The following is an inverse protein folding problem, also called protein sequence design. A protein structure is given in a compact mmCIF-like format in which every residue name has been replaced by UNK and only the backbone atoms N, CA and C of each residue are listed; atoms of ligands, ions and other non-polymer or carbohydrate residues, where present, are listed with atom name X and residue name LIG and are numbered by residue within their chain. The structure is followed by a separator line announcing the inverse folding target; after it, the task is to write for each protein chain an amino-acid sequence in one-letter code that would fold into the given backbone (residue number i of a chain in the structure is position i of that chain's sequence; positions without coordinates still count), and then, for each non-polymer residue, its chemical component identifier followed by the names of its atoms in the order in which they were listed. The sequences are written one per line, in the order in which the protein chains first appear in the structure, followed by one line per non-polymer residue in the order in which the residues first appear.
data_IF_785745195457
#
_entry.id   IF_785745195457
#
_cell.length_a   1.000
_cell.length_b   1.000
_cell.length_c   1.000
_cell.angle_alpha   90.00
_cell.angle_beta   90.00
_cell.angle_gamma   90.00
#
_symmetry.space_group_name_H-M   'P 1'
#
loop_
_entity.id
_entity.type
_entity.pdbx_description
1 polymer ?
#
# COMPACT_ATOMS: atom_id res chain seq x y z
N UNK A 1 -47.12 20.89 -83.09
CA UNK A 1 -45.76 20.92 -83.39
C UNK A 1 -44.72 20.76 -82.02
N UNK A 2 -43.79 19.65 -82.29
CA UNK A 2 -42.87 19.56 -80.98
C UNK A 2 -41.92 20.42 -80.74
N UNK A 3 -41.47 20.80 -79.79
CA UNK A 3 -40.46 21.04 -78.92
C UNK A 3 -40.26 20.42 -77.36
N UNK A 4 -38.98 20.24 -77.49
CA UNK A 4 -38.50 19.37 -76.22
C UNK A 4 -37.85 19.51 -75.39
N UNK A 5 -37.84 18.59 -74.05
CA UNK A 5 -37.65 18.65 -72.89
C UNK A 5 -36.34 18.30 -72.75
N UNK A 6 -35.06 19.23 -72.23
CA UNK A 6 -34.10 19.77 -71.86
C UNK A 6 -33.94 18.69 -70.71
N UNK A 7 -33.00 17.32 -70.13
CA UNK A 7 -32.68 16.80 -69.06
C UNK A 7 -31.49 17.64 -68.57
N UNK A 8 -31.28 17.87 -67.38
CA UNK A 8 -30.32 18.47 -66.85
C UNK A 8 -29.29 17.46 -66.17
N UNK A 9 -28.58 17.13 -66.39
CA UNK A 9 -27.58 15.67 -65.95
C UNK A 9 -27.16 16.47 -64.54
N UNK A 10 -27.29 15.89 -63.32
CA UNK A 10 -26.85 16.11 -61.88
C UNK A 10 -25.48 15.66 -62.00
N UNK A 11 -24.81 16.93 -61.01
CA UNK A 11 -22.79 16.77 -60.84
C UNK A 11 -22.98 16.97 -59.42
N UNK A 12 -22.65 15.83 -58.55
CA UNK A 12 -22.41 15.79 -57.22
C UNK A 12 -21.24 15.63 -57.39
N UNK A 13 -20.54 17.01 -56.72
CA UNK A 13 -19.30 17.45 -56.06
C UNK A 13 -18.99 16.47 -54.99
N UNK A 14 -18.54 15.74 -54.60
CA UNK A 14 -18.26 14.95 -52.96
C UNK A 14 -17.39 16.04 -52.36
N UNK A 15 -18.08 17.12 -51.42
CA UNK A 15 -17.59 16.99 -50.36
C UNK A 15 -16.97 16.34 -49.50
N UNK A 16 -15.45 15.33 -49.33
CA UNK A 16 -15.21 15.30 -48.04
C UNK A 16 -15.54 16.14 -46.72
N UNK A 17 -16.27 15.45 -46.10
CA UNK A 17 -16.30 16.31 -44.87
C UNK A 17 -14.67 15.05 -43.50
N UNK A 18 -13.92 15.85 -43.88
CA UNK A 18 -13.09 15.40 -42.67
C UNK A 18 -14.00 15.55 -41.63
N UNK A 19 -14.22 13.85 -41.01
CA UNK A 19 -14.47 13.85 -39.20
C UNK A 19 -13.59 13.99 -38.68
N UNK A 20 -13.29 15.21 -37.78
CA UNK A 20 -12.28 14.64 -36.94
C UNK A 20 -12.72 13.70 -35.91
N UNK A 21 -11.92 12.68 -35.54
CA UNK A 21 -12.35 11.89 -34.63
C UNK A 21 -11.66 12.44 -33.82
N UNK A 22 -12.78 12.66 -32.92
CA UNK A 22 -12.62 12.96 -31.17
C UNK A 22 -12.13 11.74 -30.57
N UNK A 23 -11.00 11.97 -29.95
CA UNK A 23 -10.42 10.92 -29.01
C UNK A 23 -11.50 10.62 -28.65
N UNK A 24 -12.25 9.77 -28.14
CA UNK A 24 -13.16 9.09 -27.02
C UNK A 24 -12.50 8.63 -26.16
N UNK A 25 -12.07 9.68 -24.48
CA UNK A 25 -11.37 9.12 -23.25
C UNK A 25 -11.96 8.14 -22.90
N UNK A 26 -11.68 6.91 -23.37
CA UNK A 26 -12.06 5.84 -22.68
C UNK A 26 -12.01 6.36 -20.58
N UNK A 27 -12.86 6.72 -20.37
CA UNK A 27 -12.74 6.97 -18.79
C UNK A 27 -13.04 4.79 -18.36
N UNK A 28 -12.15 4.46 -17.46
CA UNK A 28 -12.95 3.32 -16.74
C UNK A 28 -13.17 3.54 -15.75
N UNK A 29 -14.21 3.58 -14.83
CA UNK A 29 -14.56 3.01 -13.89
C UNK A 29 -14.27 1.87 -13.50
N UNK A 30 -13.72 1.64 -12.44
CA UNK A 30 -13.03 0.13 -12.03
C UNK A 30 -14.75 -0.85 -11.84
N UNK A 31 -15.34 -1.66 -12.02
CA UNK A 31 -16.59 -2.17 -11.86
C UNK A 31 -16.61 -3.15 -10.90
N UNK A 32 -17.65 -3.56 -9.65
CA UNK A 32 -17.49 -5.00 -9.32
C UNK A 32 -18.08 -5.71 -10.09
N UNK A 33 -17.04 -7.16 -10.32
CA UNK A 33 -17.79 -8.11 -11.14
C UNK A 33 -16.99 -9.10 -10.74
N UNK A 34 -16.87 -9.94 -10.04
CA UNK A 34 -16.21 -11.64 -9.45
C UNK A 34 -16.99 -12.50 -10.64
N UNK A 35 -16.03 -13.27 -11.40
CA UNK A 35 -16.58 -14.33 -12.23
C UNK A 35 -15.94 -15.45 -11.76
N UNK A 36 -16.31 -16.83 -11.56
CA UNK A 36 -15.88 -17.98 -11.33
C UNK A 36 -14.73 -18.51 -12.34
N UNK A 37 -14.43 -17.84 -13.71
CA UNK A 37 -13.49 -18.53 -14.89
C UNK A 37 -12.51 -17.87 -14.63
N UNK A 38 -12.44 -17.12 -13.30
CA UNK A 38 -10.15 -16.95 -13.11
C UNK A 38 -9.94 -17.99 -12.87
N UNK A 39 -10.07 -19.11 -12.78
CA UNK A 39 -9.28 -20.62 -11.78
C UNK A 39 -8.86 -20.99 -12.56
N UNK A 40 -8.56 -21.17 -13.95
CA UNK A 40 -7.87 -21.79 -14.99
C UNK A 40 -5.96 -21.36 -15.49
N UNK A 41 -6.64 -19.94 -15.24
CA UNK A 41 -5.31 -19.25 -15.95
C UNK A 41 -3.93 -19.24 -15.03
N UNK A 42 -4.52 -19.02 -13.33
CA UNK A 42 -3.61 -19.53 -12.38
C UNK A 42 -2.88 -20.79 -12.41
N UNK A 43 -3.53 -21.63 -13.15
CA UNK A 43 -2.36 -22.97 -13.05
C UNK A 43 -1.42 -22.99 -13.88
N UNK A 44 -1.21 -22.26 -15.22
CA UNK A 44 0.06 -21.91 -15.77
C UNK A 44 0.91 -21.77 -15.36
N UNK A 45 0.94 -20.80 -14.57
CA UNK A 45 2.05 -19.53 -14.08
C UNK A 45 2.67 -20.12 -13.08
N UNK A 46 2.41 -21.38 -12.43
CA UNK A 46 3.14 -22.02 -11.18
C UNK A 46 3.89 -23.02 -12.07
N UNK A 47 4.37 -23.32 -13.44
CA UNK A 47 5.20 -24.45 -13.66
C UNK A 47 6.55 -23.56 -14.61
N UNK A 48 6.61 -22.24 -13.97
CA UNK A 48 8.39 -22.01 -14.21
C UNK A 48 8.45 -21.65 -13.41
N UNK A 49 9.83 -22.76 -12.69
CA UNK A 49 10.44 -22.78 -11.47
C UNK A 49 10.99 -21.98 -10.48
N UNK A 50 10.46 -23.00 -9.37
CA UNK A 50 11.05 -22.68 -8.23
C UNK A 50 12.64 -21.84 -7.90
N UNK A 51 12.34 -20.48 -8.19
CA UNK A 51 13.41 -19.82 -7.67
C UNK A 51 12.81 -18.92 -6.56
N UNK A 52 13.47 -19.31 -5.73
CA UNK A 52 12.76 -19.10 -3.69
C UNK A 52 13.29 -17.03 -4.05
N UNK A 53 12.48 -16.51 -4.23
CA UNK A 53 12.66 -15.11 -4.09
C UNK A 53 13.39 -14.25 -2.73
N UNK A 54 14.42 -13.65 -3.07
CA UNK A 54 14.76 -12.96 -1.95
C UNK A 54 13.96 -12.84 -0.44
N UNK A 55 14.64 -13.03 0.33
CA UNK A 55 13.95 -12.80 1.62
C UNK A 55 15.12 -11.63 2.77
N UNK A 56 14.43 -10.76 2.99
CA UNK A 56 15.64 -10.20 4.21
C UNK A 56 16.16 -10.91 5.21
N UNK A 57 17.47 -10.38 5.75
CA UNK A 57 17.97 -11.71 6.56
C UNK A 57 17.80 -11.61 8.21
N UNK A 58 17.07 -10.45 8.06
CA UNK A 58 16.09 -10.50 9.33
C UNK A 58 14.62 -11.54 9.56
N UNK A 59 14.40 -11.97 8.53
CA UNK A 59 13.60 -12.69 8.74
C UNK A 59 13.60 -14.47 9.40
N UNK A 60 15.31 -14.57 9.48
CA UNK A 60 15.56 -15.62 10.56
C UNK A 60 15.86 -15.41 12.14
N UNK A 61 15.35 -13.97 12.39
CA UNK A 61 15.05 -13.91 13.81
C UNK A 61 13.64 -13.80 13.92
N UNK A 62 12.85 -13.94 12.77
CA UNK A 62 11.74 -13.63 13.40
C UNK A 62 11.04 -14.95 13.49
N UNK A 63 9.44 -14.77 13.59
CA UNK A 63 8.78 -16.54 14.04
C UNK A 63 8.29 -16.15 12.05
N UNK A 64 8.25 -17.26 12.02
CA UNK A 64 8.82 -17.96 10.75
C UNK A 64 7.31 -18.38 9.83
N UNK A 65 7.14 -17.29 9.24
CA UNK A 65 5.39 -17.54 7.79
C UNK A 65 5.21 -19.09 8.09
N UNK A 66 4.11 -19.38 8.18
CA UNK A 66 3.63 -21.11 8.11
C UNK A 66 2.66 -21.04 7.66
N UNK A 67 2.04 -22.05 6.73
CA UNK A 67 0.87 -22.12 6.15
C UNK A 67 -0.41 -22.69 7.40
N UNK A 68 -0.27 -21.93 8.21
CA UNK A 68 -1.35 -22.19 9.17
C UNK A 68 -2.39 -20.99 9.06
N UNK A 69 -3.98 -21.59 9.49
CA UNK A 69 -5.11 -20.28 9.50
C UNK A 69 -4.49 -19.45 11.02
N UNK A 70 -4.53 -18.22 10.15
CA UNK A 70 -4.65 -17.21 11.41
C UNK A 70 -6.18 -17.75 12.59
N UNK A 71 -5.98 -17.32 13.72
CA UNK A 71 -7.22 -17.52 14.57
C UNK A 71 -7.73 -16.24 14.46
N UNK A 72 -8.95 -16.24 14.80
CA UNK A 72 -9.52 -15.11 15.17
C UNK A 72 -9.16 -14.12 16.06
N UNK A 73 -9.70 -13.07 16.12
CA UNK A 73 -9.09 -12.18 17.29
C UNK A 73 -10.36 -11.33 17.79
N UNK A 74 -11.07 -11.88 18.92
CA UNK A 74 -12.15 -11.87 19.56
C UNK A 74 -12.09 -10.41 20.26
N UNK A 75 -13.12 -9.72 20.39
CA UNK A 75 -13.57 -8.14 20.80
C UNK A 75 -13.22 -8.36 22.60
N UNK A 76 -12.92 -7.28 22.60
CA UNK A 76 -12.76 -7.29 24.39
C UNK A 76 -13.10 -5.86 24.75
N UNK A 77 -12.35 -4.69 24.50
CA UNK A 77 -12.69 -3.26 24.48
C UNK A 77 -12.19 -2.11 23.68
N UNK A 78 -12.01 -2.91 22.48
CA UNK A 78 -11.81 -2.68 21.14
C UNK A 78 -12.35 -1.04 20.81
N UNK A 79 -13.40 -0.66 21.10
CA UNK A 79 -14.25 0.41 21.32
C UNK A 79 -13.34 1.63 21.66
N UNK A 80 -12.99 1.13 22.61
CA UNK A 80 -12.16 2.24 24.25
C UNK A 80 -10.92 2.54 23.76
N UNK A 81 -10.30 1.32 23.31
CA UNK A 81 -9.06 1.81 22.87
C UNK A 81 -8.70 2.50 21.38
N UNK A 82 -9.52 2.11 20.78
CA UNK A 82 -9.23 3.18 19.41
C UNK A 82 -10.17 4.27 19.90
N UNK A 83 -10.74 4.82 21.11
CA UNK A 83 -10.70 6.15 21.53
C UNK A 83 -9.96 6.89 22.04
N UNK A 84 -8.81 5.70 22.93
CA UNK A 84 -7.57 5.86 23.64
C UNK A 84 -8.00 6.23 25.59
N UNK A 85 -9.31 5.51 25.76
CA UNK A 85 -9.88 5.36 26.76
C UNK A 85 -8.86 4.21 27.72
N UNK A 86 -8.34 3.41 27.07
CA UNK A 86 -7.82 2.05 27.95
C UNK A 86 -7.03 1.81 26.51
N UNK A 87 -5.86 1.01 27.39
CA UNK A 87 -4.85 0.11 26.37
C UNK A 87 -6.07 -1.14 26.17
N UNK A 88 -5.38 -1.41 24.96
CA UNK A 88 -5.96 -2.39 23.85
C UNK A 88 -5.68 -3.94 24.71
N UNK A 89 -6.86 -4.41 24.76
CA UNK A 89 -6.60 -6.05 25.14
C UNK A 89 -7.31 -6.88 24.15
N UNK A 90 -7.02 -8.59 24.17
CA UNK A 90 -7.07 -9.11 23.34
C UNK A 90 -7.92 -10.31 23.44
N UNK A 91 -8.91 -10.21 22.80
CA UNK A 91 -9.82 -11.77 23.17
C UNK A 91 -8.93 -13.08 22.65
N UNK A 92 -8.89 -13.60 23.45
CA UNK A 92 -8.72 -15.12 23.36
C UNK A 92 -10.05 -16.60 23.19
N UNK A 93 -9.98 -17.00 22.33
CA UNK A 93 -10.85 -18.25 22.58
C UNK A 93 -10.33 -18.92 23.76
N UNK A 94 -11.71 -19.57 24.80
CA UNK A 94 -11.47 -20.31 25.92
C UNK A 94 -11.70 -21.66 25.22
N UNK A 95 -11.13 -22.45 26.56
CA UNK A 95 -11.06 -23.92 25.99
C UNK A 95 -12.46 -24.96 25.97
N UNK A 96 -13.51 -23.82 27.08
CA UNK A 96 -14.78 -24.77 27.72
C UNK A 96 -15.73 -23.81 26.97
N UNK A 97 -15.89 -22.69 26.79
CA UNK A 97 -17.31 -22.08 26.20
C UNK A 97 -16.53 -20.44 26.24
N UNK A 98 -16.56 -19.61 25.06
CA UNK A 98 -16.31 -18.15 25.58
C UNK A 98 -14.88 -17.80 24.97
N UNK A 99 -14.21 -16.78 25.57
CA UNK A 99 -13.45 -15.52 25.49
C UNK A 99 -12.65 -14.96 26.73
N UNK A 100 -11.45 -15.06 26.81
CA UNK A 100 -10.22 -14.13 27.94
C UNK A 100 -9.79 -13.24 27.02
N UNK A 101 -10.08 -12.01 27.84
CA UNK A 101 -9.21 -11.05 27.62
C UNK A 101 -8.24 -10.82 28.01
N UNK A 102 -7.09 -10.69 27.66
CA UNK A 102 -5.07 -10.48 27.73
C UNK A 102 -5.58 -8.51 27.50
N UNK A 103 -4.88 -7.68 28.61
CA UNK A 103 -3.86 -6.82 28.30
C UNK A 103 -2.90 -7.10 26.98
N UNK A 104 -2.88 -6.42 26.38
CA UNK A 104 -1.67 -6.75 24.83
C UNK A 104 -0.32 -7.20 25.28
N UNK A 105 -0.20 -6.25 26.12
CA UNK A 105 1.59 -7.07 26.51
C UNK A 105 1.75 -7.93 27.85
N UNK A 106 0.77 -9.03 27.96
CA UNK A 106 0.67 -10.03 28.76
C UNK A 106 1.32 -11.06 27.82
N UNK A 107 2.12 -12.03 28.30
CA UNK A 107 2.38 -13.47 27.89
C UNK A 107 1.55 -14.03 27.09
N UNK A 108 0.61 -14.06 27.48
CA UNK A 108 -0.41 -14.73 26.14
C UNK A 108 -1.01 -14.22 25.23
N UNK A 109 -1.19 -12.82 25.57
CA UNK A 109 -1.80 -12.17 24.06
C UNK A 109 -0.57 -12.05 23.06
N UNK A 110 0.78 -11.61 23.75
CA UNK A 110 1.93 -11.55 22.94
C UNK A 110 2.02 -13.06 22.17
N UNK A 111 1.78 -14.19 22.92
CA UNK A 111 1.87 -15.79 22.28
C UNK A 111 0.96 -15.57 21.42
N UNK A 112 0.02 -15.07 21.32
CA UNK A 112 -1.31 -15.41 20.33
C UNK A 112 -0.88 -14.66 19.18
N UNK A 113 -0.81 -13.67 19.34
CA UNK A 113 -0.15 -12.59 18.53
C UNK A 113 0.78 -12.97 17.33
N UNK A 114 1.87 -13.31 18.34
CA UNK A 114 2.76 -13.71 17.36
C UNK A 114 2.53 -15.32 16.73
N UNK A 115 2.00 -16.10 17.53
CA UNK A 115 1.21 -17.12 16.54
C UNK A 115 0.80 -16.91 15.29
N UNK A 116 -0.51 -15.59 15.37
CA UNK A 116 -1.05 -15.27 14.24
C UNK A 116 -0.19 -14.23 13.05
N UNK A 117 1.00 -13.88 13.88
CA UNK A 117 1.87 -13.19 12.47
C UNK A 117 2.49 -14.56 12.13
N UNK A 118 2.87 -15.17 12.78
CA UNK A 118 3.36 -16.66 11.73
C UNK A 118 2.54 -17.23 10.82
N UNK A 119 1.21 -16.91 11.22
CA UNK A 119 -0.07 -17.60 10.13
C UNK A 119 -0.06 -17.04 9.00
N UNK A 120 -1.13 -17.47 7.89
CA UNK A 120 -1.26 -16.96 7.04
C UNK A 120 -0.20 -16.66 5.94
N UNK A 121 0.64 -17.43 5.45
CA UNK A 121 1.70 -17.27 4.41
C UNK A 121 0.79 -16.59 3.09
N UNK A 122 -0.42 -17.29 2.68
CA UNK A 122 -1.07 -16.85 1.62
C UNK A 122 -2.31 -15.87 2.28
N UNK A 123 -3.14 -14.93 2.00
CA UNK A 123 -4.31 -14.32 2.61
C UNK A 123 -5.10 -14.53 1.65
N UNK A 124 -6.55 -14.32 1.91
CA UNK A 124 -7.64 -14.61 1.24
C UNK A 124 -8.04 -13.05 1.02
N UNK A 125 -7.79 -12.37 -0.46
CA UNK A 125 -7.66 -11.41 -0.56
C UNK A 125 -9.25 -10.75 -1.04
N UNK A 126 -10.36 -11.34 -0.86
CA UNK A 126 -12.24 -11.18 -0.70
C UNK A 126 -12.05 -10.95 0.79
N UNK A 127 -11.07 -11.00 2.08
CA UNK A 127 -11.23 -10.40 2.97
C UNK A 127 -10.59 -9.03 3.66
N UNK A 128 -9.78 -8.94 2.47
CA UNK A 128 -9.13 -7.71 3.24
C UNK A 128 -10.19 -6.37 2.99
N UNK A 129 -9.94 -6.11 4.42
CA UNK A 129 -10.70 -4.53 4.62
C UNK A 129 -9.83 -3.25 4.99
N UNK A 130 -9.63 -2.54 3.85
CA UNK A 130 -8.20 -2.23 4.30
C UNK A 130 -8.73 -0.97 5.31
N UNK A 131 -7.69 0.50 5.77
CA UNK A 131 -8.42 1.26 6.62
C UNK A 131 -8.98 2.30 5.73
N UNK A 132 -9.97 2.79 6.88
CA UNK A 132 -10.84 3.93 6.32
C UNK A 132 -10.13 5.38 6.19
N UNK A 133 -10.13 5.99 4.35
CA UNK A 133 -9.30 7.36 4.61
C UNK A 133 -10.66 8.50 5.02
N UNK A 134 -10.19 8.74 6.31
CA UNK A 134 -10.87 9.70 6.62
C UNK A 134 -10.24 11.07 7.41
N UNK A 135 -10.41 12.37 6.65
CA UNK A 135 -9.70 13.85 7.29
C UNK A 135 -8.28 13.47 6.35
N UNK A 136 -7.24 13.63 7.34
CA UNK A 136 -5.38 13.81 6.71
C UNK A 136 -4.77 12.39 6.99
N UNK A 137 -5.76 10.98 6.89
CA UNK A 137 -4.92 10.06 7.20
C UNK A 137 -4.41 9.14 5.49
N UNK A 138 -4.76 9.84 4.60
CA UNK A 138 -4.42 9.33 3.52
C UNK A 138 -3.15 8.44 3.10
N UNK A 139 -2.14 9.32 3.09
CA UNK A 139 -0.93 9.15 3.12
C UNK A 139 -0.36 8.37 3.89
N UNK A 140 -0.81 8.12 5.33
CA UNK A 140 -0.62 7.01 6.11
C UNK A 140 -1.14 5.53 5.79
N UNK A 141 -2.76 5.70 5.59
CA UNK A 141 -2.78 4.04 4.85
C UNK A 141 -2.64 3.46 3.61
N UNK A 142 -2.57 4.71 2.54
CA UNK A 142 -1.69 4.33 1.63
C UNK A 142 -0.53 3.19 1.87
N UNK A 143 0.55 3.84 2.54
CA UNK A 143 1.74 3.38 3.06
C UNK A 143 1.66 1.99 3.80
N UNK A 144 0.27 2.13 4.70
CA UNK A 144 -0.05 1.11 5.36
C UNK A 144 -0.26 0.12 4.57
N UNK A 145 -0.97 0.17 3.34
CA UNK A 145 -1.48 -1.16 2.84
C UNK A 145 -0.58 -1.67 1.99
N UNK A 146 0.84 -0.54 1.50
CA UNK A 146 1.61 -0.72 0.79
C UNK A 146 2.51 -1.86 1.90
N UNK A 147 2.85 -1.69 3.10
CA UNK A 147 3.70 -2.41 3.79
C UNK A 147 3.15 -3.56 4.47
N UNK A 148 1.76 -3.50 4.50
CA UNK A 148 1.37 -4.48 5.76
C UNK A 148 0.31 -5.37 4.87
N UNK A 149 0.16 -5.33 4.12
CA UNK A 149 -0.71 -5.80 2.63
C UNK A 149 -0.41 -6.66 1.65
N UNK A 150 0.62 -5.61 0.70
CA UNK A 150 1.16 -6.16 -0.54
C UNK A 150 1.69 -7.45 -0.15
N UNK A 151 2.32 -8.51 -1.13
CA UNK A 151 3.09 -9.38 -1.28
C UNK A 151 4.54 -9.33 -0.96
N UNK A 152 4.87 -8.34 -0.95
CA UNK A 152 6.73 -7.74 -0.55
C UNK A 152 6.88 -7.19 0.64
N UNK A 153 5.52 -5.98 0.81
CA UNK A 153 5.55 -5.54 2.44
C UNK A 153 5.67 -6.44 3.13
N UNK A 154 4.10 -7.06 3.22
CA UNK A 154 4.34 -7.86 4.38
C UNK A 154 5.58 -8.96 4.72
N UNK A 155 5.81 -9.48 3.87
CA UNK A 155 7.90 -10.02 3.75
C UNK A 155 8.74 -9.40 4.40
N UNK A 156 8.81 -8.03 4.03
CA UNK A 156 10.07 -6.76 4.21
C UNK A 156 9.89 -6.45 5.30
N UNK A 157 8.38 -6.00 6.16
CA UNK A 157 8.43 -5.29 7.08
C UNK A 157 7.53 -6.39 8.24
N UNK A 158 7.40 -7.69 8.06
CA UNK A 158 7.48 -8.67 8.71
C UNK A 158 7.93 -8.19 10.18
N UNK A 159 9.36 -8.01 10.79
CA UNK A 159 9.83 -7.59 11.51
C UNK A 159 9.31 -6.60 12.75
N UNK A 160 9.14 -5.34 11.97
CA UNK A 160 7.87 -4.00 12.19
C UNK A 160 6.86 -5.16 13.29
N UNK A 161 5.74 -5.17 12.49
CA UNK A 161 5.08 -6.25 13.59
C UNK A 161 5.30 -7.02 14.53
N UNK A 162 6.95 -7.63 14.64
CA UNK A 162 7.37 -8.32 15.61
C UNK A 162 7.49 -7.07 16.95
N UNK A 163 8.24 -6.40 16.70
CA UNK A 163 9.12 -5.34 17.28
C UNK A 163 7.72 -4.40 18.06
N UNK A 164 6.40 -4.81 17.39
CA UNK A 164 5.11 -3.94 18.16
C UNK A 164 4.37 -5.00 19.19
N UNK A 165 4.62 -6.21 18.67
CA UNK A 165 4.14 -6.86 19.03
C UNK A 165 4.92 -6.84 20.81
N UNK A 166 5.72 -7.30 20.81
CA UNK A 166 6.70 -7.56 21.67
C UNK A 166 6.75 -6.18 22.50
N UNK A 167 6.93 -4.95 22.12
CA UNK A 167 6.54 -4.37 22.75
C UNK A 167 8.06 -3.29 22.89
N UNK A 168 9.14 -3.32 22.32
CA UNK A 168 10.34 -3.15 22.02
C UNK A 168 11.02 -2.94 21.03
N UNK A 169 12.19 -1.83 21.67
CA UNK A 169 13.14 -1.86 20.40
C UNK A 169 13.96 -3.11 19.47
N UNK A 170 14.91 -2.82 18.38
CA UNK A 170 15.73 -4.13 17.57
C UNK A 170 16.47 -4.43 19.39
N UNK A 171 17.36 -3.35 19.27
CA UNK A 171 18.11 -3.32 20.60
C UNK A 171 17.71 -4.11 22.10
N UNK A 172 16.75 -4.39 22.43
CA UNK A 172 15.42 -5.08 23.22
C UNK A 172 15.14 -3.92 24.63
N UNK A 173 15.41 -2.70 24.38
CA UNK A 173 14.83 -1.34 24.99
C UNK A 173 13.51 -1.33 25.25
N UNK A 174 13.06 -1.60 26.05
CA UNK A 174 10.96 -1.68 26.42
C UNK A 174 11.16 0.02 25.67
N UNK A 175 9.75 -0.40 24.86
CA UNK A 175 8.46 1.38 24.05
C UNK A 175 8.30 1.81 25.42
N UNK A 176 7.92 2.90 25.04
CA UNK A 176 7.32 3.85 26.46
C UNK A 176 5.39 3.44 26.15
N UNK A 177 5.18 3.16 27.18
CA UNK A 177 3.64 2.49 27.27
C UNK A 177 2.72 3.32 26.51
N UNK A 178 2.93 4.78 26.18
CA UNK A 178 1.34 5.18 25.19
C UNK A 178 2.19 5.42 23.91
N UNK A 179 3.41 5.04 23.44
CA UNK A 179 4.03 4.97 22.27
C UNK A 179 3.35 3.02 21.84
N UNK A 180 3.37 2.16 23.09
CA UNK A 180 3.79 0.25 22.91
C UNK A 180 1.76 0.98 22.44
N UNK A 181 1.35 1.16 23.30
CA UNK A 181 -0.07 1.18 22.86
C UNK A 181 -0.65 1.77 21.68
N UNK A 182 0.11 2.96 21.15
CA UNK A 182 -0.36 3.29 19.85
C UNK A 182 0.32 1.79 18.70
N UNK A 183 1.45 1.27 18.65
CA UNK A 183 2.14 0.37 18.37
C UNK A 183 0.88 -1.25 18.29
N UNK A 184 0.31 -1.36 19.41
CA UNK A 184 -0.49 -2.27 19.33
C UNK A 184 -1.65 -2.18 18.98
N UNK A 185 -2.27 -1.14 18.86
CA UNK A 185 -3.26 -0.59 18.05
C UNK A 185 -3.12 -1.00 16.62
N UNK A 186 -2.18 -0.38 15.94
CA UNK A 186 -1.15 -0.12 14.80
C UNK A 186 -0.90 -2.20 14.50
N UNK A 187 -0.80 -2.86 15.24
CA UNK A 187 -0.60 -3.99 14.88
C UNK A 187 -1.70 -5.29 15.00
N UNK A 188 -2.55 -4.90 15.50
CA UNK A 188 -4.32 -5.09 15.50
C UNK A 188 -4.91 -4.84 14.36
N UNK A 189 -4.91 -3.68 14.08
CA UNK A 189 -5.34 -3.11 12.93
C UNK A 189 -5.06 -3.42 11.73
N UNK A 190 -3.36 -3.83 11.20
CA UNK A 190 -3.23 -4.88 10.63
C UNK A 190 -3.44 -5.95 10.52
N UNK A 191 -3.95 -7.14 11.83
CA UNK A 191 -4.71 -8.66 11.17
C UNK A 191 -6.03 -8.38 11.21
N UNK A 192 -6.55 -7.18 11.78
CA UNK A 192 -8.30 -7.32 11.40
C UNK A 192 -8.46 -6.80 10.16
N UNK A 193 -7.48 -5.78 9.80
CA UNK A 193 -7.55 -5.93 8.07
C UNK A 193 -7.18 -6.44 7.28
N UNK A 194 -6.31 -7.61 7.26
CA UNK A 194 -5.56 -9.25 6.34
C UNK A 194 -7.11 -10.08 6.98
N UNK A 195 -7.85 -10.02 7.85
CA UNK A 195 -8.42 -11.45 8.45
C UNK A 195 -10.10 -10.77 7.83
N UNK A 196 -10.65 -9.86 7.32
CA UNK A 196 -12.05 -9.01 7.47
C UNK A 196 -12.44 -8.94 8.90
N UNK A 197 -11.92 -8.77 9.78
CA UNK A 197 -12.47 -8.79 10.96
C UNK A 197 -13.56 -7.45 10.92
N UNK A 198 -14.46 -7.23 11.47
CA UNK A 198 -15.54 -6.37 11.83
C UNK A 198 -14.72 -5.01 12.42
N UNK A 199 -13.98 -4.82 12.85
CA UNK A 199 -13.14 -3.62 13.45
C UNK A 199 -12.33 -3.09 12.28
N UNK A 200 -11.94 -3.68 11.00
CA UNK A 200 -11.30 -3.16 10.03
C UNK A 200 -12.37 -2.15 9.22
N UNK A 201 -13.56 -2.70 9.60
CA UNK A 201 -14.37 -1.56 9.27
C UNK A 201 -14.17 -0.05 10.05
N UNK A 202 -14.46 -0.15 11.32
CA UNK A 202 -13.98 0.89 12.19
C UNK A 202 -12.63 1.62 12.34
N UNK A 203 -12.14 1.47 11.36
CA UNK A 203 -10.51 1.54 12.22
C UNK A 203 -10.10 2.70 11.49
N UNK A 204 -10.32 4.18 12.06
CA UNK A 204 -9.37 4.92 11.70
C UNK A 204 -8.24 5.60 12.39
N UNK A 205 -7.29 5.51 11.57
CA UNK A 205 -6.12 5.55 11.77
C UNK A 205 -5.57 6.88 12.19
N UNK A 206 -6.40 8.20 12.38
CA UNK A 206 -6.07 9.38 12.29
C UNK A 206 -5.67 9.43 14.04
N UNK A 207 -6.62 8.27 15.14
CA UNK A 207 -6.21 8.18 16.68
C UNK A 207 -5.01 7.59 16.65
N UNK A 208 -4.02 6.37 15.61
CA UNK A 208 -3.19 6.42 15.75
C UNK A 208 -1.44 7.28 15.60
N UNK A 209 -2.10 7.94 14.10
CA UNK A 209 -1.42 9.12 14.52
C UNK A 209 -1.28 10.11 15.33
N UNK A 210 -2.17 10.42 15.97
CA UNK A 210 -2.24 11.42 16.78
C UNK A 210 -1.42 10.70 18.14
N UNK A 211 -1.85 9.66 18.61
CA UNK A 211 -0.86 8.82 19.65
C UNK A 211 0.31 8.92 18.98
N UNK A 212 0.93 8.24 18.39
CA UNK A 212 2.47 8.27 17.73
C UNK A 212 3.38 9.62 17.91
N UNK A 213 2.49 10.71 16.93
CA UNK A 213 3.04 12.04 17.30
C UNK A 213 3.17 12.60 18.98
N UNK A 214 2.44 11.83 19.56
CA UNK A 214 2.41 12.71 21.52
C UNK A 214 3.08 11.64 22.11
N UNK A 215 3.00 10.53 21.31
CA UNK A 215 4.19 9.70 22.25
C UNK A 215 5.41 9.72 21.81
N UNK A 216 5.61 10.23 20.89
CA UNK A 216 7.88 10.11 20.25
C UNK A 216 8.03 11.65 20.95
N UNK A 217 9.00 11.51 21.57
CA UNK A 217 9.92 13.02 22.17
C UNK A 217 9.82 14.18 20.93
N UNK A 218 9.66 15.47 21.79
CA UNK A 218 10.31 16.48 20.72
C UNK A 218 11.44 16.36 20.29
N UNK A 219 11.99 16.17 21.13
CA UNK A 219 13.74 16.00 20.30
C UNK A 219 14.15 15.41 19.26
N UNK A 220 13.31 14.22 19.68
CA UNK A 220 13.28 13.38 18.29
C UNK A 220 13.19 13.60 16.94
N UNK A 221 11.36 14.35 17.00
CA UNK A 221 10.56 15.00 16.23
C UNK A 221 11.45 16.46 15.43
N UNK A 222 12.49 16.76 16.81
CA UNK A 222 12.95 18.61 15.59
C UNK A 222 13.87 17.61 14.77
N UNK A 223 14.45 16.58 15.20
CA UNK A 223 15.65 15.79 14.42
C UNK A 223 14.92 15.50 13.47
N UNK A 224 13.80 14.26 12.66
CA UNK A 224 13.18 13.76 12.24
C UNK A 224 11.89 14.34 11.61
N UNK A 225 11.92 15.51 11.14
CA UNK A 225 9.97 16.39 11.36
C UNK A 225 9.50 15.65 10.51
N UNK A 226 9.35 14.53 10.18
CA UNK A 226 8.29 13.40 9.22
C UNK A 226 7.53 12.62 10.19
N UNK A 227 7.48 12.90 11.59
CA UNK A 227 6.38 12.54 12.81
C UNK A 227 5.30 13.64 12.55
N UNK A 228 4.61 13.65 12.10
CA UNK A 228 3.55 14.62 12.25
C UNK A 228 1.96 14.55 12.92
N UNK A 229 1.42 15.37 13.18
CA UNK A 229 -0.49 15.12 13.93
C UNK A 229 -1.05 15.01 12.88
N UNK A 230 -2.46 14.69 12.66
CA UNK A 230 -3.59 14.66 11.95
C UNK A 230 -3.60 15.68 11.68
N UNK A 231 -4.09 16.72 9.90
CA UNK A 231 -4.03 17.50 9.72
C UNK A 231 -2.68 17.96 9.24
N UNK A 232 -2.05 17.24 9.60
CA UNK A 232 -0.63 17.87 8.94
C UNK A 232 -0.39 17.29 7.46
N UNK A 233 -0.04 17.75 6.32
CA UNK A 233 0.82 16.79 5.00
C UNK A 233 1.90 16.27 6.08
N UNK A 234 1.64 15.07 5.44
CA UNK A 234 3.37 13.79 5.64
C UNK A 234 3.32 13.07 4.35
N UNK A 235 4.72 12.76 4.41
CA UNK A 235 5.21 12.65 3.25
C UNK A 235 5.20 10.37 3.61
N UNK A 236 4.19 9.62 2.98
CA UNK A 236 4.20 8.51 3.44
C UNK A 236 5.05 7.18 3.73
N UNK A 237 6.19 7.84 2.86
CA UNK A 237 7.07 6.95 3.61
C UNK A 237 7.82 7.61 4.52
N UNK A 238 8.39 8.76 4.27
CA UNK A 238 9.44 9.44 5.32
C UNK A 238 8.82 8.80 7.07
N UNK A 239 7.43 9.05 7.30
CA UNK A 239 7.07 8.56 8.09
C UNK A 239 6.89 7.49 8.61
N UNK A 240 6.79 6.90 8.27
CA UNK A 240 6.86 5.23 8.77
C UNK A 240 8.69 4.84 8.97
N UNK A 241 9.30 5.68 8.20
CA UNK A 241 11.07 5.15 8.32
C UNK A 241 11.33 6.43 9.26
N UNK A 242 10.78 7.15 9.93
CA UNK A 242 11.26 7.84 11.01
C UNK A 242 10.78 6.94 12.17
N UNK A 243 9.25 6.22 12.31
CA UNK A 243 9.19 5.53 13.03
C UNK A 243 9.90 4.07 13.08
N UNK A 244 10.15 3.34 12.38
CA UNK A 244 11.79 2.43 12.64
C UNK A 244 12.73 2.78 12.86
N UNK A 245 12.92 4.07 12.39
CA UNK A 245 14.00 4.60 12.75
C UNK A 245 14.59 4.80 14.76
N UNK A 246 13.23 5.13 14.76
CA UNK A 246 12.57 5.75 16.43
C UNK A 246 13.01 4.32 16.96
N UNK A 247 12.96 3.01 16.16
CA UNK A 247 12.79 1.70 17.24
C UNK A 247 14.23 1.43 17.08
N UNK A 248 14.66 1.78 16.61
CA UNK A 248 16.68 2.04 16.55
C UNK A 248 16.77 0.61 15.56
N UNK A 249 15.64 0.62 14.55
CA UNK A 249 15.66 -0.48 13.71
C UNK A 249 16.68 -0.13 12.29
N UNK A 250 17.38 -1.09 12.20
CA UNK A 250 18.53 -0.90 10.50
C UNK A 250 18.16 -2.13 10.14
N UNK A 251 17.52 -3.14 10.28
CA UNK A 251 17.06 -4.71 9.76
C UNK A 251 16.84 -4.55 8.59
N UNK A 252 16.13 -3.62 7.91
CA UNK A 252 15.93 -3.18 6.72
C UNK A 252 16.78 -2.26 5.81
N UNK A 253 17.63 -2.05 4.92
CA UNK A 253 18.24 -1.57 3.85
C UNK A 253 17.12 -0.94 2.89
N UNK A 254 16.63 0.50 2.87
CA UNK A 254 16.23 1.12 2.21
C UNK A 254 17.02 2.15 1.43
N UNK A 255 16.64 2.36 0.28
CA UNK A 255 17.61 3.01 -0.59
C UNK A 255 16.47 4.29 -0.96
N UNK A 256 16.79 5.68 -0.55
CA UNK A 256 15.14 6.45 -1.20
C UNK A 256 16.16 7.29 -1.92
N UNK A 257 15.50 7.24 -3.43
CA UNK A 257 16.07 7.90 -4.62
C UNK A 257 14.86 8.86 -4.56
N UNK A 258 15.14 10.27 -4.34
CA UNK A 258 14.28 11.43 -4.41
C UNK A 258 14.25 11.99 -5.68
N UNK A 259 13.20 12.54 -6.23
CA UNK A 259 13.18 13.44 -7.69
C UNK A 259 13.85 12.23 -8.91
N UNK A 260 13.50 11.43 -8.97
CA UNK A 260 13.64 10.30 -9.95
C UNK A 260 13.00 10.79 -11.34
N UNK A 261 13.84 10.67 -12.29
CA UNK A 261 13.79 11.00 -13.90
C UNK A 261 14.04 9.99 -14.58
N UNK A 262 14.10 10.29 -15.62
CA UNK A 262 14.84 9.45 -16.44
C UNK A 262 16.47 9.03 -16.34
N UNK A 263 16.99 9.88 -15.72
CA UNK A 263 18.51 9.38 -14.88
C UNK A 263 18.42 8.70 -13.84
N UNK A 264 17.25 7.82 -13.36
CA UNK A 264 16.79 7.30 -12.10
C UNK A 264 18.08 6.43 -11.55
N UNK A 265 18.40 5.13 -12.56
CA UNK A 265 19.28 4.21 -12.65
C UNK A 265 20.96 4.51 -12.43
N UNK A 266 21.05 6.40 -12.98
CA UNK A 266 22.40 6.77 -12.16
C UNK A 266 22.08 6.70 -10.84
N UNK A 267 21.47 7.64 -10.80
CA UNK A 267 21.47 8.27 -9.41
C UNK A 267 21.32 6.82 -8.25
N UNK A 268 20.35 5.66 -8.75
CA UNK A 268 20.57 4.17 -7.94
C UNK A 268 22.20 4.15 -7.78
N UNK A 269 22.41 3.76 -9.05
CA UNK A 269 24.06 3.25 -8.97
C UNK A 269 25.02 3.94 -8.26
N UNK A 270 25.02 5.65 -8.34
CA UNK A 270 25.49 6.46 -7.38
C UNK A 270 25.61 6.07 -5.93
N UNK A 271 24.40 5.81 -5.57
CA UNK A 271 23.73 6.09 -4.26
C UNK A 271 24.63 5.19 -3.84
N UNK A 272 24.07 3.51 -4.65
CA UNK A 272 24.64 2.36 -4.26
C UNK A 272 26.33 1.91 -3.94
N UNK A 273 26.65 2.80 -4.60
CA UNK A 273 28.13 2.97 -4.29
C UNK A 273 28.38 3.42 -3.21
N UNK A 274 27.71 4.56 -2.59
CA UNK A 274 28.39 4.29 -0.92
C UNK A 274 27.56 3.80 0.24
N UNK A 275 27.05 3.23 -0.30
CA UNK A 275 26.28 1.79 0.85
C UNK A 275 27.48 0.90 0.78
N UNK A 276 27.38 0.38 2.23
CA UNK A 276 28.27 -1.38 2.77
C UNK A 276 27.35 -2.18 2.00
N UNK A 277 26.36 -2.46 1.97
CA UNK A 277 25.56 -3.07 2.18
C UNK A 277 24.30 -2.86 0.84
N UNK A 278 23.94 -3.77 -0.28
CA UNK A 278 22.89 -3.79 -1.27
C UNK A 278 21.61 -3.37 -0.52
N UNK A 279 20.69 -2.47 -1.06
CA UNK A 279 19.50 -1.83 -0.27
C UNK A 279 18.28 -3.07 -0.46
N UNK A 280 17.68 -3.91 0.50
CA UNK A 280 16.58 -4.61 0.62
C UNK A 280 15.37 -4.05 -0.49
N UNK A 281 15.40 -2.43 -0.31
CA UNK A 281 13.97 -2.21 -0.96
C UNK A 281 14.61 -0.90 -1.33
N UNK A 282 14.45 -0.46 -3.12
CA UNK A 282 14.64 0.69 -3.94
C UNK A 282 13.72 1.72 -3.88
N UNK A 283 13.44 2.56 -3.47
CA UNK A 283 11.99 3.73 -3.66
C UNK A 283 12.06 4.80 -4.37
N UNK A 284 11.83 4.80 -5.51
CA UNK A 284 11.59 6.28 -6.62
C UNK A 284 10.56 6.98 -6.21
N UNK A 285 10.83 8.26 -5.49
CA UNK A 285 9.91 9.29 -5.29
C UNK A 285 10.32 10.08 -7.12
N UNK A 286 8.74 10.30 -7.68
CA UNK A 286 8.59 10.85 -8.69
C UNK A 286 8.05 12.07 -8.64
N UNK A 287 8.37 13.60 -8.60
CA UNK A 287 6.91 14.42 -8.50
C UNK A 287 6.60 14.94 -9.80
N UNK A 288 5.00 15.44 -9.77
CA UNK A 288 3.94 15.53 -10.93
C UNK A 288 4.86 15.86 -12.26
N UNK A 289 5.88 17.40 -11.94
CA UNK A 289 6.57 17.64 -13.33
C UNK A 289 7.19 16.95 -13.55
N UNK A 290 8.04 15.71 -13.09
CA UNK A 290 8.65 14.61 -13.83
C UNK A 290 8.01 13.14 -14.68
N UNK A 291 6.74 12.86 -13.76
CA UNK A 291 5.91 12.38 -14.12
C UNK A 291 5.27 11.38 -15.54
N UNK A 292 5.24 13.47 -16.40
CA UNK A 292 5.33 13.47 -17.22
C UNK A 292 6.36 13.30 -18.82
N UNK A 293 7.29 13.57 -18.22
CA UNK A 293 8.63 13.44 -18.97
C UNK A 293 9.40 12.29 -18.53
N UNK A 294 8.80 11.09 -17.43
CA UNK A 294 9.65 9.84 -17.35
C UNK A 294 9.63 8.89 -18.53
N UNK A 295 10.09 8.95 -19.59
CA UNK A 295 10.23 7.38 -20.41
C UNK A 295 9.66 6.65 -20.32
N UNK A 296 10.39 6.05 -19.26
CA UNK A 296 10.04 4.51 -19.17
C UNK A 296 10.59 4.18 -17.52
N UNK A 297 9.23 3.99 -16.75
CA UNK A 297 9.60 3.71 -15.11
C UNK A 297 9.38 2.08 -14.97
N UNK A 298 10.83 1.18 -14.33
CA UNK A 298 10.91 -0.08 -14.97
C UNK A 298 10.13 -1.07 -14.18
N UNK A 299 9.70 -1.98 -14.47
CA UNK A 299 8.81 -3.19 -13.88
C UNK A 299 9.79 -3.89 -12.98
N UNK A 300 11.28 -4.21 -13.24
CA UNK A 300 12.01 -4.91 -12.62
C UNK A 300 13.78 -4.02 -13.62
N UNK A 301 14.39 -3.84 -12.63
CA UNK A 301 16.08 -3.62 -13.07
C UNK A 301 17.00 -4.93 -12.42
N UNK A 302 18.07 -4.85 -12.95
CA UNK A 302 19.44 -4.81 -12.34
C UNK A 302 20.89 -4.29 -12.12
N UNK A 303 21.05 -3.99 -10.69
CA UNK A 303 21.78 -2.97 -10.63
C UNK A 303 23.04 -3.91 -9.45
N UNK A 304 24.09 -4.13 -9.99
CA UNK A 304 25.06 -4.92 -9.25
C UNK A 304 24.98 -6.18 -8.94
N UNK A 305 24.46 -6.99 -9.84
CA UNK A 305 23.83 -8.39 -9.99
C UNK A 305 22.82 -8.15 -8.93
N UNK A 306 22.33 -7.43 -8.58
CA UNK A 306 20.88 -7.92 -7.48
C UNK A 306 19.56 -7.45 -8.47
N UNK A 307 18.89 -8.17 -8.53
CA UNK A 307 17.35 -8.11 -9.23
C UNK A 307 16.08 -7.21 -8.65
N UNK A 308 15.98 -6.45 -9.07
CA UNK A 308 14.93 -5.64 -8.00
C UNK A 308 13.19 -5.76 -9.07
N UNK A 309 12.52 -5.76 -8.28
CA UNK A 309 11.29 -5.57 -8.87
C UNK A 309 10.37 -4.99 -8.38
N UNK A 310 9.39 -4.41 -8.70
CA UNK A 310 8.49 -3.37 -8.87
C UNK A 310 7.08 -4.03 -7.84
N UNK A 311 7.11 -4.39 -6.52
CA UNK A 311 5.91 -4.51 -6.14
C UNK A 311 4.24 -3.85 -5.85
N UNK A 312 4.79 -2.53 -5.59
CA UNK A 312 3.72 -1.28 -4.55
C UNK A 312 4.25 -0.06 -4.81
N UNK A 313 3.04 0.51 -5.04
CA UNK A 313 3.13 1.67 -4.88
C UNK A 313 1.94 2.89 -4.51
N UNK A 314 2.60 4.17 -4.00
CA UNK A 314 1.62 5.18 -3.86
C UNK A 314 1.62 6.25 -4.70
N UNK A 315 0.16 6.95 -4.88
CA UNK A 315 -0.04 7.91 -5.85
C UNK A 315 -0.53 9.06 -5.41
N UNK A 316 -0.44 10.00 -5.72
CA UNK A 316 -1.61 11.01 -5.38
C UNK A 316 -2.76 11.33 -6.71
N UNK A 317 -3.24 12.01 -6.26
CA UNK A 317 -4.63 11.99 -7.60
C UNK A 317 -3.98 13.34 -7.85
N UNK A 318 -4.62 13.47 -9.33
CA UNK A 318 -3.69 14.40 -10.19
C UNK A 318 -4.26 16.04 -9.34
N UNK A 319 -5.42 16.08 -8.60
CA UNK A 319 -5.48 17.37 -8.22
C UNK A 319 -4.84 17.40 -6.65
N UNK A 320 -4.29 16.75 -6.38
CA UNK A 320 -2.94 17.17 -5.46
C UNK A 320 -3.48 16.93 -3.97
N UNK A 321 -4.30 16.29 -3.52
CA UNK A 321 -5.16 16.09 -2.45
C UNK A 321 -5.36 14.87 -2.15
N UNK A 322 -5.50 13.28 -2.58
CA UNK A 322 -5.69 12.83 -1.99
C UNK A 322 -4.78 11.47 -2.46
N UNK A 323 -4.47 10.35 -1.24
CA UNK A 323 -3.38 8.81 -2.08
C UNK A 323 -3.82 7.72 -1.83
N UNK A 324 -4.17 7.66 -3.36
CA UNK A 324 -4.32 5.86 -2.91
C UNK A 324 -2.79 4.63 -3.14
N UNK A 325 -3.28 3.81 -3.26
CA UNK A 325 -2.33 2.76 -2.99
C UNK A 325 -2.53 1.66 -4.83
N UNK A 326 -1.56 1.42 -5.12
CA UNK A 326 -1.80 0.44 -6.02
C UNK A 326 -0.44 -0.87 -5.38
N UNK A 327 -0.89 -2.39 -5.45
CA UNK A 327 -0.05 -3.56 -4.87
C UNK A 327 -0.19 -4.59 -5.44
N UNK A 328 0.82 -5.45 -5.28
CA UNK A 328 0.77 -6.83 -5.68
C UNK A 328 0.38 -7.42 -4.86
N UNK A 329 -1.34 -8.26 -4.57
CA UNK A 329 -1.15 -9.02 -3.48
C UNK A 329 -2.17 -10.43 -4.33
N UNK A 330 -1.26 -11.38 -3.31
CA UNK A 330 -1.16 -12.91 -4.16
C UNK A 330 -1.19 -13.24 -5.49
N UNK A 331 -0.45 -12.38 -5.88
CA UNK A 331 0.18 -12.22 -7.19
C UNK A 331 -0.44 -11.25 -8.49
N UNK A 332 -1.55 -11.04 -7.79
CA UNK A 332 -2.57 -10.31 -8.36
C UNK A 332 -2.09 -8.46 -7.85
N UNK A 333 -2.20 -7.48 -9.43
CA UNK A 333 -2.59 -6.45 -9.42
C UNK A 333 -3.61 -5.99 -8.49
N UNK A 334 -3.38 -4.83 -7.77
CA UNK A 334 -4.57 -4.58 -7.23
C UNK A 334 -4.87 -2.91 -6.54
N UNK A 335 -5.81 -2.00 -6.76
CA UNK A 335 -5.84 -1.11 -6.27
C UNK A 335 -6.24 -0.55 -4.89
N UNK A 336 -5.73 0.28 -4.53
CA UNK A 336 -5.97 0.39 -2.93
C UNK A 336 -7.21 2.06 -2.65
N UNK A 337 -8.13 2.83 -2.75
CA UNK A 337 -8.71 3.93 -1.77
C UNK A 337 -9.36 4.18 -0.65
N UNK A 338 -8.86 4.15 0.56
CA UNK A 338 -10.30 3.97 1.27
C UNK A 338 -10.95 5.35 1.41
N UNK A 339 -10.79 6.36 0.66
CA UNK A 339 -12.09 7.42 0.23
C UNK A 339 -13.63 6.71 -0.13
N UNK A 340 -12.87 5.52 -0.93
CA UNK A 340 -14.18 4.95 -1.77
C UNK A 340 -14.49 4.09 -0.65
N UNK A 341 -14.31 3.59 0.53
CA UNK A 341 -15.15 2.93 1.38
C UNK A 341 -15.46 1.26 0.79
N UNK A 342 -14.18 1.34 -0.06
CA UNK A 342 -14.49 -0.12 -0.92
C UNK A 342 -13.01 -1.23 -0.51
N UNK A 343 -13.23 -2.56 -0.57
CA UNK A 343 -12.11 -3.33 -0.61
C UNK A 343 -11.01 -3.03 -1.64
N UNK A 344 -9.87 -3.74 -1.34
CA UNK A 344 -8.80 -3.50 -2.08
C UNK A 344 -9.82 -4.27 -3.92
N UNK A 345 -9.11 -3.53 -4.74
CA UNK A 345 -9.64 -3.81 -6.03
C UNK A 345 -9.21 -4.08 -7.15
N UNK A 346 -9.44 -5.17 -7.96
CA UNK A 346 -8.43 -5.55 -9.08
C UNK A 346 -8.13 -4.64 -10.13
N UNK A 347 -6.86 -4.02 -10.25
CA UNK A 347 -6.52 -3.06 -11.67
C UNK A 347 -4.95 -3.36 -11.73
N UNK A 348 -5.19 -3.92 -12.88
CA UNK A 348 -3.70 -4.28 -13.87
C UNK A 348 -2.73 -2.54 -14.00
N UNK A 349 -2.34 -2.31 -12.73
CA UNK A 349 -1.95 -1.02 -12.50
C UNK A 349 -0.21 -1.06 -13.06
N UNK A 350 0.75 -1.92 -13.27
CA UNK A 350 2.03 -2.58 -13.89
C UNK A 350 1.91 -1.66 -15.53
N UNK A 351 0.90 -2.37 -16.14
CA UNK A 351 0.95 -1.77 -17.29
C UNK A 351 0.62 -0.51 -17.98
N UNK A 352 -0.28 0.38 -16.93
CA UNK A 352 -0.50 1.53 -16.86
C UNK A 352 0.75 2.45 -15.91
N UNK A 353 1.32 2.03 -15.57
CA UNK A 353 2.92 2.76 -14.96
C UNK A 353 3.30 3.86 -16.19
N UNK A 354 3.19 3.60 -17.40
CA UNK A 354 4.00 4.14 -18.58
C UNK A 354 2.91 5.15 -19.63
N UNK A 355 1.77 4.89 -19.53
CA UNK A 355 0.69 4.94 -20.34
C UNK A 355 -0.03 5.85 -19.67
N UNK A 356 -0.28 6.94 -20.72
CA UNK A 356 -1.33 8.49 -20.35
C UNK A 356 -2.92 7.37 -20.01
N UNK A 357 -3.30 6.90 -18.84
CA UNK A 357 -4.15 6.33 -18.53
C UNK A 357 -4.88 6.85 -16.96
N UNK A 358 -5.94 7.27 -16.93
CA UNK A 358 -6.55 7.58 -16.10
C UNK A 358 -7.56 7.00 -15.09
N UNK A 359 -7.43 6.39 -13.83
CA UNK A 359 -8.27 5.78 -13.32
C UNK A 359 -8.81 6.82 -12.21
N UNK A 360 -10.01 6.01 -11.70
CA UNK A 360 -11.11 6.36 -10.27
C UNK A 360 -11.18 5.20 -9.58
N UNK A 361 -11.42 5.58 -8.18
CA UNK A 361 -12.25 4.62 -7.56
C UNK A 361 -14.00 5.33 -7.59
N UNK A 362 -15.01 4.39 -6.93
CA UNK A 362 -16.29 4.78 -7.01
C UNK A 362 -16.29 5.17 -5.54
N UNK A 363 -17.07 6.39 -5.49
CA UNK A 363 -17.32 6.80 -4.33
C UNK A 363 -16.07 7.83 -3.46
N UNK A 364 -14.83 8.03 -4.80
CA UNK A 364 -13.47 9.01 -4.13
C UNK A 364 -13.96 10.43 -5.02
N UNK A 365 -14.61 11.45 -4.42
CA UNK A 365 -14.83 12.21 -5.19
C UNK A 365 -14.45 14.06 -4.29
N UNK A 366 -14.07 14.78 -5.45
CA UNK A 366 -13.69 16.01 -4.77
C UNK A 366 -15.11 16.95 -4.24
N UNK A 367 -14.35 17.78 -3.66
CA UNK A 367 -15.84 18.64 -2.68
C UNK A 367 -16.74 19.24 -3.57
N UNK A 368 -16.49 19.20 -5.25
CA UNK A 368 -17.51 19.49 -6.21
C UNK A 368 -18.60 17.95 -6.59
N UNK A 369 -18.15 17.10 -6.22
CA UNK A 369 -18.77 15.84 -6.53
C UNK A 369 -17.80 15.29 -7.32
N UNK A 370 -16.94 15.84 -8.62
CA UNK A 370 -16.03 15.24 -9.36
C UNK A 370 -15.50 14.39 -9.26
N UNK A 371 -14.83 13.07 -9.67
CA UNK A 371 -14.81 11.59 -9.23
C UNK A 371 -13.00 12.08 -9.56
N UNK A 372 -12.32 11.62 -8.05
CA UNK A 372 -11.07 11.91 -8.24
C UNK A 372 -10.58 10.89 -9.00
N UNK A 373 -8.97 11.21 -9.86
CA UNK A 373 -8.21 10.78 -10.94
C UNK A 373 -7.00 10.76 -10.54
N UNK A 374 -6.77 9.19 -11.04
CA UNK A 374 -4.98 8.85 -10.57
C UNK A 374 -4.54 9.02 -11.70
N UNK A 375 -3.33 9.23 -12.34
CA UNK A 375 -2.42 8.97 -13.49
C UNK A 375 -0.76 8.51 -13.33
N UNK A 376 -0.40 7.96 -13.19
CA UNK A 376 1.15 7.34 -13.29
C UNK A 376 1.84 8.50 -14.14
N UNK A 377 1.66 9.19 -15.48
CA UNK A 377 2.49 9.89 -15.81
C UNK A 377 1.59 11.15 -15.45
N UNK A 378 1.04 11.73 -14.55
CA UNK A 378 0.21 13.36 -14.35
C UNK A 378 0.44 13.51 -13.22
N UNK A 379 1.19 12.41 -11.86
CA UNK A 379 1.32 12.84 -10.48
C UNK A 379 2.26 12.44 -10.05
N UNK A 380 1.95 12.85 -8.88
CA UNK A 380 3.38 12.51 -7.40
C UNK A 380 3.37 10.97 -7.05
N UNK A 381 4.47 10.13 -6.98
CA UNK A 381 4.68 8.62 -6.85
C UNK A 381 5.52 8.26 -5.99
N UNK A 382 5.40 7.35 -5.26
CA UNK A 382 5.81 6.81 -4.39
C UNK A 382 6.32 5.04 -5.62
N UNK A 383 7.11 4.55 -5.94
CA UNK A 383 7.34 3.25 -6.67
C UNK A 383 8.16 2.75 -5.66
N UNK A 384 7.55 1.45 -5.28
CA UNK A 384 8.67 0.37 -4.17
C UNK A 384 9.19 -1.01 -5.03
N UNK A 385 10.60 -0.83 -4.93
CA UNK A 385 11.07 -2.05 -5.47
C UNK A 385 11.56 -2.94 -4.76
N UNK A 386 11.65 -4.19 -4.55
CA UNK A 386 12.12 -4.83 -3.80
C UNK A 386 13.17 -5.83 -4.21
N UNK A 387 14.22 -5.96 -3.07
CA UNK A 387 15.10 -7.11 -3.88
C UNK A 387 14.46 -8.04 -4.37
N UNK A 388 14.89 -8.93 -5.82
CA UNK A 388 14.51 -10.16 -5.72
C UNK A 388 15.30 -11.23 -5.81
N UNK A 389 16.17 -11.52 -6.20
CA UNK A 389 17.53 -12.30 -6.29
C UNK A 389 18.54 -11.01 -5.16
#
# INVERSE_FOLDING_TARGET
MKIKTKKYKSKNRKKERKRNKTLKNIHHIIPNNTPLQIRKISNDINRIRKMSSYSPTINKDLVTLKSIPRKEILDCNISQAYSLKEPLQIGIPGNIFGKNCFNYNTPQAKKYLLRNLSADKHIDITKIVPPLQVQSNCWFNAMFVTFFVSDKGRKFFHFLRQLMIEGKQQNGTIIPDKLKNAFALLNFGIDACLTGNKFAYELNTNNIIHQLYKSIPSSYKEKYPYIVDVDAAGNPLLYYMSIINYLNNSSIVLLFIRDADNNWKDKVSESMKKMTHLPHIIVLEVYDEKASKFNKKPLSFTINESKYKIDSSVVRDISKQHFCATITCEKKDMGYDGMSFHRISDLKWKDKMNSDYNWSFEGSTDYDGTLLKWNFTKCYQLLLYYRFV
#
